data_IF_975679611894
#
_entry.id   IF_975679611894
#
_cell.length_a   1.000
_cell.length_b   1.000
_cell.length_c   1.000
_cell.angle_alpha   90.00
_cell.angle_beta   90.00
_cell.angle_gamma   90.00
#
_symmetry.space_group_name_H-M   'P 1'
#
loop_
_entity.id
_entity.type
_entity.pdbx_description
1 polymer ?
#
# COMPACT_ATOMS: atom_id res chain seq x y z
N UNK A 1 -2.51 4.15 43.02
CA UNK A 1 -1.79 2.86 43.18
C UNK A 1 -0.90 3.61 42.55
N UNK A 2 0.28 3.00 43.18
CA UNK A 2 1.57 3.64 42.70
C UNK A 2 2.11 2.21 41.64
N UNK A 3 2.90 3.18 40.96
CA UNK A 3 3.16 2.11 39.93
C UNK A 3 4.17 1.33 39.93
N UNK A 4 4.59 0.27 39.61
CA UNK A 4 5.70 -0.49 39.31
C UNK A 4 7.06 0.45 38.70
N UNK A 5 8.15 0.05 39.11
CA UNK A 5 8.95 1.08 38.53
C UNK A 5 9.38 0.93 37.47
N UNK A 6 9.50 -0.34 36.61
CA UNK A 6 9.73 -0.64 35.52
C UNK A 6 8.55 0.47 34.56
N UNK A 7 7.55 0.71 35.12
CA UNK A 7 6.39 1.72 34.31
C UNK A 7 6.94 3.26 34.34
N UNK A 8 7.14 3.55 35.22
CA UNK A 8 7.94 4.84 35.50
C UNK A 8 9.06 4.92 34.83
N UNK A 9 10.05 3.52 34.51
CA UNK A 9 11.19 4.60 33.21
C UNK A 9 11.26 4.17 31.95
N UNK A 10 9.77 3.66 31.67
CA UNK A 10 8.65 3.37 30.23
C UNK A 10 8.14 4.90 29.96
N UNK A 11 7.84 5.58 31.24
CA UNK A 11 6.45 6.62 31.16
C UNK A 11 7.76 7.91 30.66
N UNK A 12 8.95 7.73 31.01
CA UNK A 12 9.81 9.00 30.65
C UNK A 12 9.96 9.33 29.57
N UNK A 13 10.10 10.72 29.11
CA UNK A 13 10.30 11.07 28.36
C UNK A 13 11.75 10.89 27.44
N UNK A 14 12.58 11.27 28.54
CA UNK A 14 13.75 11.19 28.59
C UNK A 14 14.33 9.39 28.13
N UNK A 15 14.00 8.55 28.80
CA UNK A 15 14.57 7.31 28.88
C UNK A 15 13.85 6.62 27.11
N UNK A 16 12.22 7.01 26.66
CA UNK A 16 11.50 7.11 25.55
C UNK A 16 12.65 7.63 24.24
N UNK A 17 12.82 8.75 24.40
CA UNK A 17 13.78 9.63 23.68
C UNK A 17 15.27 8.80 23.42
N UNK A 18 15.95 8.63 24.19
CA UNK A 18 17.18 7.67 24.14
C UNK A 18 16.64 6.75 23.59
N UNK A 19 16.55 5.41 24.17
CA UNK A 19 16.12 4.15 23.92
C UNK A 19 15.43 4.14 22.13
N UNK A 20 14.64 4.69 21.92
CA UNK A 20 13.91 4.60 20.60
C UNK A 20 14.95 5.30 19.41
N UNK A 21 15.93 6.09 20.04
CA UNK A 21 17.05 6.30 18.88
C UNK A 21 18.01 5.08 18.57
N UNK A 22 18.52 4.32 19.87
CA UNK A 22 19.26 3.61 19.51
C UNK A 22 18.28 2.23 18.63
N UNK A 23 17.44 1.93 18.72
CA UNK A 23 15.98 1.20 18.25
C UNK A 23 16.09 1.56 17.12
N UNK A 24 15.42 2.67 16.15
CA UNK A 24 15.24 3.18 15.10
C UNK A 24 16.04 2.42 13.98
N UNK A 25 17.52 2.94 13.98
CA UNK A 25 18.63 1.88 13.03
C UNK A 25 17.88 0.92 12.40
N UNK A 26 17.70 -0.09 13.61
CA UNK A 26 17.25 -1.76 13.26
C UNK A 26 16.16 -1.74 12.86
N UNK A 27 14.86 -1.25 13.37
CA UNK A 27 13.84 -1.62 12.80
C UNK A 27 13.57 -0.82 11.34
N UNK A 28 14.56 0.53 11.12
CA UNK A 28 14.22 0.65 9.57
C UNK A 28 15.05 -0.28 8.86
N UNK A 29 16.46 -0.72 9.28
CA UNK A 29 16.96 -1.99 8.52
C UNK A 29 15.87 -3.09 8.09
N UNK A 30 15.47 -3.45 9.70
CA UNK A 30 14.69 -4.64 9.29
C UNK A 30 13.51 -4.62 8.31
N UNK A 31 12.43 -3.35 8.31
CA UNK A 31 11.49 -3.59 8.08
C UNK A 31 11.56 -3.06 6.43
N UNK A 32 12.59 -2.28 6.00
CA UNK A 32 13.52 -2.05 4.70
C UNK A 32 13.32 -3.58 4.12
N UNK A 33 14.35 -4.45 4.79
CA UNK A 33 15.05 -5.54 4.42
C UNK A 33 13.54 -6.64 3.96
N UNK A 34 12.73 -6.72 5.00
CA UNK A 34 11.61 -7.25 5.01
C UNK A 34 10.21 -7.15 3.78
N UNK A 35 10.41 -5.88 3.26
CA UNK A 35 9.87 -5.08 2.20
C UNK A 35 10.64 -5.48 1.04
N UNK A 36 11.61 -5.54 1.27
CA UNK A 36 12.19 -6.14 -0.64
C UNK A 36 12.06 -7.72 -0.58
N UNK A 37 12.46 -8.47 0.61
CA UNK A 37 12.53 -9.66 0.49
C UNK A 37 11.01 -9.85 0.00
N UNK A 38 9.32 -9.43 0.63
CA UNK A 38 8.34 -9.58 0.45
C UNK A 38 7.72 -9.10 -0.91
N UNK A 39 8.48 -7.97 -1.48
CA UNK A 39 8.01 -7.68 -2.38
C UNK A 39 8.90 -8.57 -3.92
N UNK A 40 10.16 -8.98 -3.63
CA UNK A 40 10.49 -10.14 -4.25
C UNK A 40 9.75 -11.26 -4.68
N UNK A 41 9.32 -12.06 -3.59
CA UNK A 41 8.81 -13.31 -3.43
C UNK A 41 7.62 -13.02 -4.04
N UNK A 42 6.77 -11.78 -3.97
CA UNK A 42 5.32 -11.40 -4.11
C UNK A 42 5.28 -11.21 -6.40
N UNK A 43 6.67 -10.13 -6.61
CA UNK A 43 6.68 -10.11 -7.83
C UNK A 43 7.33 -11.19 -8.72
N UNK A 44 8.23 -11.61 -8.21
CA UNK A 44 8.81 -12.75 -8.83
C UNK A 44 9.30 -13.85 -8.67
N UNK A 45 8.94 -14.35 -7.64
CA UNK A 45 8.72 -15.63 -7.24
C UNK A 45 7.10 -16.71 -7.51
N UNK A 46 6.49 -15.61 -7.14
CA UNK A 46 4.66 -16.24 -6.57
C UNK A 46 4.29 -15.96 -7.87
N UNK A 47 3.51 -17.92 -7.97
CA UNK A 47 2.58 -17.41 -9.30
C UNK A 47 1.43 -16.46 -9.67
N UNK A 48 1.13 -16.59 -11.15
CA UNK A 48 0.09 -15.46 -11.35
C UNK A 48 -1.34 -16.21 -10.98
N UNK A 49 -2.03 -15.30 -10.38
CA UNK A 49 -3.58 -16.17 -9.61
C UNK A 49 -3.89 -16.72 -10.76
N UNK A 50 -4.90 -18.04 -10.94
CA UNK A 50 -5.07 -18.75 -12.06
C UNK A 50 -6.74 -17.77 -12.07
N UNK A 51 -7.45 -17.01 -11.52
CA UNK A 51 -8.45 -16.30 -11.92
C UNK A 51 -7.97 -14.93 -11.88
N UNK A 52 -7.68 -14.42 -10.82
CA UNK A 52 -7.57 -12.75 -11.13
C UNK A 52 -5.92 -12.33 -12.02
N UNK A 53 -5.46 -13.16 -11.82
CA UNK A 53 -4.67 -13.14 -13.50
C UNK A 53 -3.27 -11.73 -12.18
N UNK A 54 -2.65 -10.87 -13.24
CA UNK A 54 -1.86 -9.88 -12.15
C UNK A 54 -1.86 -8.93 -11.26
N UNK A 55 -3.72 -8.64 -11.47
CA UNK A 55 -4.16 -7.97 -10.57
C UNK A 55 -4.32 -8.16 -9.02
N UNK A 56 -4.14 -9.76 -8.43
CA UNK A 56 -3.72 -10.36 -7.32
C UNK A 56 -2.66 -9.82 -6.39
N UNK A 57 -1.66 -9.03 -7.42
CA UNK A 57 -0.29 -9.01 -6.43
C UNK A 57 -0.38 -7.67 -5.99
N UNK A 58 -1.71 -7.26 -6.19
CA UNK A 58 -2.28 -5.71 -4.83
C UNK A 58 -2.41 -6.45 -3.79
N UNK A 59 -2.77 -7.70 -3.50
CA UNK A 59 -2.90 -8.54 -2.02
C UNK A 59 -2.16 -7.89 -1.26
N UNK A 60 -0.70 -8.27 -1.56
CA UNK A 60 0.62 -7.49 -1.08
C UNK A 60 0.74 -6.86 -0.46
N UNK A 61 -0.22 -6.03 -0.53
CA UNK A 61 -0.08 -4.20 -0.22
C UNK A 61 -1.35 -3.90 0.42
N UNK A 62 -2.19 -4.40 -0.38
CA UNK A 62 -4.01 -4.43 0.61
C UNK A 62 -4.22 -5.20 1.71
N UNK A 63 -4.14 -6.25 2.03
CA UNK A 63 -4.56 -6.79 2.77
C UNK A 63 -3.32 -6.53 4.00
N UNK A 64 -1.71 -6.11 3.50
CA UNK A 64 -1.41 -5.91 4.67
C UNK A 64 -1.32 -4.26 5.01
N UNK A 65 -2.13 -4.01 4.65
CA UNK A 65 -3.08 -1.84 4.51
C UNK A 65 -3.91 -2.07 5.54
N UNK A 66 -5.03 -2.59 4.87
CA UNK A 66 -6.28 -2.99 5.57
C UNK A 66 -5.89 -3.65 7.50
N UNK A 67 -5.14 -4.73 7.76
CA UNK A 67 -4.72 -5.36 8.64
C UNK A 67 -4.49 -4.50 9.37
N UNK A 68 -3.11 -3.58 9.06
CA UNK A 68 -2.09 -2.31 10.05
C UNK A 68 -3.64 -0.98 10.48
N UNK A 69 -4.40 -0.32 9.57
CA UNK A 69 -5.32 0.26 9.46
C UNK A 69 -6.04 0.02 11.10
N UNK A 70 -6.16 -1.50 11.26
CA UNK A 70 -7.03 -1.92 11.96
C UNK A 70 -6.10 -1.66 13.70
N UNK A 71 -5.23 -2.28 13.17
CA UNK A 71 -4.06 -2.33 14.07
C UNK A 71 -3.84 -1.14 15.06
N UNK A 72 -3.32 -0.23 13.46
CA UNK A 72 -3.08 0.99 14.32
C UNK A 72 -4.09 1.67 15.38
N UNK A 73 -5.20 1.62 15.12
CA UNK A 73 -6.66 2.14 15.40
C UNK A 73 -6.44 1.21 17.03
N UNK A 74 -6.29 -0.06 16.74
CA UNK A 74 -6.06 -0.67 18.13
C UNK A 74 -5.03 0.22 19.38
N UNK A 75 -3.89 0.49 18.56
CA UNK A 75 -2.78 0.66 19.22
C UNK A 75 -3.35 2.02 19.97
N UNK A 76 -4.15 2.95 19.59
CA UNK A 76 -4.46 4.27 20.06
C UNK A 76 -5.69 4.34 20.87
N UNK A 77 -6.24 3.56 20.63
CA UNK A 77 -7.47 3.45 22.05
C UNK A 77 -6.93 2.30 22.71
N UNK A 78 -5.99 1.66 23.09
CA UNK A 78 -5.35 1.03 24.31
C UNK A 78 -4.40 2.24 24.67
N UNK A 79 -3.60 3.31 23.75
CA UNK A 79 -2.59 4.66 24.77
C UNK A 79 -3.61 5.57 24.95
N UNK A 80 -5.10 5.24 24.52
CA UNK A 80 -5.79 6.40 25.04
C UNK A 80 -6.56 5.92 26.55
N UNK A 81 -6.64 4.47 26.53
CA UNK A 81 -6.61 3.96 28.02
C UNK A 81 -6.09 3.73 29.11
N UNK A 82 -4.51 3.96 28.54
CA UNK A 82 -3.20 4.09 29.42
C UNK A 82 -3.09 5.74 29.70
N UNK A 83 -3.62 6.42 28.98
CA UNK A 83 -3.72 7.41 29.13
C UNK A 83 -3.96 8.09 30.22
N UNK A 84 -5.85 7.79 30.11
CA UNK A 84 -6.97 7.87 30.91
C UNK A 84 -6.77 7.41 32.26
N UNK A 85 -6.65 5.84 32.33
CA UNK A 85 -6.35 5.40 33.71
C UNK A 85 -5.08 5.96 34.55
N UNK A 86 -3.82 5.40 34.01
CA UNK A 86 -2.78 6.22 34.83
C UNK A 86 -2.14 7.64 34.12
N UNK A 87 -2.78 7.81 33.72
CA UNK A 87 -2.44 9.49 33.68
C UNK A 87 -0.80 9.37 32.62
N UNK A 88 -0.71 8.85 32.08
CA UNK A 88 0.96 8.46 31.18
C UNK A 88 0.73 9.62 29.80
N UNK A 89 1.49 10.58 30.08
CA UNK A 89 1.47 11.43 28.50
C UNK A 89 1.95 10.94 27.98
N UNK A 90 3.14 10.19 27.81
CA UNK A 90 3.76 8.90 26.85
C UNK A 90 2.28 8.56 25.89
N UNK A 91 1.75 7.71 26.51
CA UNK A 91 0.63 6.91 26.05
C UNK A 91 -0.02 7.80 24.66
N UNK A 92 -0.08 9.25 25.15
CA UNK A 92 -1.22 10.03 24.85
C UNK A 92 -0.59 10.69 23.24
N UNK A 93 1.13 10.42 23.64
CA UNK A 93 2.18 10.95 22.34
C UNK A 93 2.26 9.46 21.40
N UNK A 94 2.24 8.60 22.04
CA UNK A 94 2.38 7.65 20.70
C UNK A 94 0.52 7.49 20.13
N UNK A 95 -0.50 8.05 20.73
CA UNK A 95 -1.83 7.93 20.03
C UNK A 95 -1.95 9.33 19.00
N UNK A 96 -1.42 10.07 19.31
CA UNK A 96 -1.29 11.40 18.70
C UNK A 96 -0.37 11.08 17.35
N UNK A 97 1.07 10.13 17.43
CA UNK A 97 1.97 9.87 16.34
C UNK A 97 1.38 9.08 15.32
N UNK A 98 0.51 8.19 16.14
CA UNK A 98 -0.15 7.09 15.23
C UNK A 98 -1.49 7.18 14.40
N UNK A 99 -2.01 8.07 14.81
CA UNK A 99 -3.55 9.02 14.02
C UNK A 99 -3.27 8.99 12.64
N UNK A 100 -2.13 9.80 12.30
CA UNK A 100 -2.22 10.25 10.81
C UNK A 100 -1.46 9.05 9.77
N UNK A 101 -1.03 7.76 10.32
CA UNK A 101 -0.01 6.84 9.94
C UNK A 101 -1.40 5.88 9.69
N UNK A 102 -2.15 5.64 10.47
CA UNK A 102 -3.36 4.60 10.43
C UNK A 102 -4.28 5.34 9.75
N UNK A 103 -4.69 6.90 9.65
CA UNK A 103 -5.33 7.17 8.91
C UNK A 103 -5.14 6.82 7.10
N UNK A 104 -3.50 6.87 6.75
CA UNK A 104 -2.81 7.13 5.41
C UNK A 104 -2.73 5.46 5.22
N UNK A 105 -2.77 4.39 6.33
CA UNK A 105 -2.88 2.90 5.65
C UNK A 105 -4.40 2.74 5.96
N UNK A 106 -5.30 3.63 6.22
CA UNK A 106 -6.48 3.06 5.90
C UNK A 106 -7.27 3.60 4.55
N UNK A 107 -6.90 4.68 3.84
CA UNK A 107 -6.88 5.13 3.05
C UNK A 107 -6.41 4.55 1.99
N UNK A 108 -5.16 3.96 2.00
CA UNK A 108 -4.59 3.14 1.25
C UNK A 108 -4.85 1.73 1.05
N UNK A 109 -6.06 1.27 2.29
CA UNK A 109 -6.64 -0.14 2.10
C UNK A 109 -8.04 0.29 1.17
N UNK A 110 -8.44 1.42 1.56
CA UNK A 110 -9.36 1.79 0.63
C UNK A 110 -9.32 1.90 -0.91
N UNK A 111 -8.50 2.45 -0.93
CA UNK A 111 -8.30 2.99 -2.21
C UNK A 111 -7.38 1.53 -2.67
N UNK A 112 -6.59 0.85 -2.96
CA UNK A 112 -5.74 -0.37 -3.36
C UNK A 112 -6.81 -1.29 -3.55
N UNK A 113 -8.19 -1.57 -2.64
CA UNK A 113 -9.00 -2.33 -2.59
C UNK A 113 -10.14 -2.14 -3.51
N UNK A 114 -9.77 -0.66 -4.03
CA UNK A 114 -10.97 -0.20 -5.19
C UNK A 114 -10.14 -0.26 -6.56
N UNK A 115 -8.68 -0.20 -6.34
CA UNK A 115 -7.80 -0.60 -8.00
C UNK A 115 -8.19 -2.20 -8.13
N UNK A 116 -8.09 -2.80 -6.94
CA UNK A 116 -8.10 -4.33 -7.06
C UNK A 116 -9.80 -5.04 -7.83
N UNK A 117 -10.67 -3.91 -7.22
CA UNK A 117 -11.82 -4.41 -6.93
C UNK A 117 -12.43 -4.24 -8.49
N UNK A 118 -11.71 -3.31 -8.96
CA UNK A 118 -11.86 -3.17 -10.30
C UNK A 118 -12.09 -4.26 -11.65
N UNK A 119 -10.68 -4.78 -11.80
CA UNK A 119 -10.69 -5.68 -12.57
C UNK A 119 -11.21 -7.04 -11.72
N UNK A 120 -11.41 -7.52 -10.45
CA UNK A 120 -11.67 -8.09 -9.77
C UNK A 120 -13.38 -9.07 -9.94
N UNK A 121 -14.09 -7.80 -9.76
CA UNK A 121 -15.87 -7.52 -9.69
C UNK A 121 -16.19 -6.69 -10.76
N UNK A 122 -15.48 -5.75 -11.12
CA UNK A 122 -16.29 -5.18 -12.17
C UNK A 122 -16.40 -3.58 -11.65
N UNK A 123 -16.59 -3.47 -10.66
CA UNK A 123 -16.69 -1.90 -9.98
C UNK A 123 -15.72 -1.61 -8.80
N UNK A 124 -15.39 -0.48 -8.58
CA UNK A 124 -14.65 0.37 -7.76
C UNK A 124 -14.89 0.48 -6.46
N UNK A 125 -16.57 0.30 -6.32
CA UNK A 125 -17.01 0.70 -4.83
C UNK A 125 -18.34 -0.59 -5.03
N UNK A 126 -18.56 -0.99 -3.34
CA UNK A 126 -19.91 -1.76 -3.39
C UNK A 126 -19.93 -0.97 -1.79
N UNK A 127 -21.13 -0.90 -1.57
CA UNK A 127 -21.88 -0.52 -0.31
C UNK A 127 -22.25 -1.62 0.41
N UNK A 128 -21.04 -2.52 0.98
CA UNK A 128 -21.35 -3.81 1.88
C UNK A 128 -20.48 -2.88 3.32
N UNK A 129 -21.34 -4.03 4.05
CA UNK A 129 -20.24 -4.17 5.23
C UNK A 129 -18.72 -3.41 5.81
N UNK A 130 -17.93 -4.16 5.12
CA UNK A 130 -16.64 -4.11 5.21
C UNK A 130 -15.92 -2.95 4.39
N UNK A 131 -16.56 -2.42 3.47
CA UNK A 131 -16.41 -1.57 2.70
C UNK A 131 -16.78 -0.12 3.43
N UNK A 132 -17.73 -0.44 4.01
CA UNK A 132 -18.58 1.02 4.60
C UNK A 132 -17.83 0.94 5.67
N UNK A 133 -17.51 0.03 6.50
CA UNK A 133 -16.73 -0.41 8.64
C UNK A 133 -15.49 0.15 8.00
N UNK A 134 -14.51 0.02 7.04
CA UNK A 134 -13.49 0.97 6.89
C UNK A 134 -13.47 2.16 6.17
N UNK A 135 -14.43 2.49 5.37
CA UNK A 135 -14.61 3.75 5.52
C UNK A 135 -14.67 4.72 6.94
N UNK A 136 -15.97 4.09 7.60
CA UNK A 136 -16.30 5.14 8.85
C UNK A 136 -14.53 4.60 9.40
N UNK A 137 -13.98 3.55 9.46
CA UNK A 137 -12.34 3.95 10.51
C UNK A 137 -11.90 4.92 9.74
N UNK A 138 -11.47 4.96 8.37
CA UNK A 138 -11.04 6.47 8.29
C UNK A 138 -11.50 7.71 8.49
N UNK A 139 -12.95 7.94 8.75
CA UNK A 139 -13.54 8.81 9.09
C UNK A 139 -13.28 8.73 11.19
N UNK A 140 -13.19 8.12 11.91
CA UNK A 140 -12.32 8.09 13.33
C UNK A 140 -10.83 8.36 13.10
N UNK A 141 -10.49 7.97 11.99
CA UNK A 141 -8.96 8.59 12.15
C UNK A 141 -9.26 10.39 12.41
N UNK A 142 -10.02 10.78 11.41
CA UNK A 142 -9.98 12.09 11.05
C UNK A 142 -10.46 12.95 11.77
N UNK A 143 -11.72 11.85 12.71
CA UNK A 143 -12.17 12.67 13.55
C UNK A 143 -11.65 12.96 14.98
N UNK A 144 -10.61 11.82 15.48
CA UNK A 144 -9.55 12.13 16.07
C UNK A 144 -8.45 12.85 15.88
N UNK A 145 -8.07 13.43 15.03
CA UNK A 145 -7.06 14.29 14.31
C UNK A 145 -7.64 15.53 14.69
N UNK A 146 -8.98 15.79 13.88
CA UNK A 146 -9.45 17.30 14.09
C UNK A 146 -10.13 17.75 15.13
N UNK A 147 -10.48 16.78 16.33
CA UNK A 147 -11.00 17.09 17.45
C UNK A 147 -9.61 16.88 18.51
N UNK A 148 -8.77 16.68 18.17
CA UNK A 148 -7.59 17.08 19.03
C UNK A 148 -6.75 19.31 18.22
N UNK A 149 -7.29 18.54 17.04
CA UNK A 149 -6.89 20.39 16.46
C UNK A 149 -7.76 20.93 17.05
N UNK A 150 -8.95 20.85 16.93
CA UNK A 150 -10.24 22.03 17.36
C UNK A 150 -9.87 22.54 18.89
N UNK A 151 -9.18 21.98 19.79
CA UNK A 151 -8.84 21.92 21.09
C UNK A 151 -7.79 22.86 21.18
N UNK A 152 -7.63 24.00 21.94
CA UNK A 152 -5.94 24.89 22.42
C UNK A 152 -5.41 24.15 23.82
N UNK A 153 -6.34 23.69 24.63
CA UNK A 153 -6.09 22.86 26.02
C UNK A 153 -5.54 21.34 25.60
N UNK A 154 -4.29 21.24 25.80
CA UNK A 154 -3.39 19.80 25.22
C UNK A 154 -3.87 18.82 26.17
N UNK A 155 -4.30 18.81 27.43
CA UNK A 155 -5.00 18.00 28.21
C UNK A 155 -6.63 17.73 28.03
N UNK A 156 -7.08 18.34 27.52
CA UNK A 156 -8.71 18.62 27.47
C UNK A 156 -8.60 17.68 26.06
N UNK A 157 -7.89 18.35 24.53
CA UNK A 157 -7.64 17.53 23.52
C UNK A 157 -7.42 16.28 23.80
N UNK A 158 -6.11 15.74 24.86
CA UNK A 158 -6.01 14.22 24.92
C UNK A 158 -7.07 13.69 25.59
N UNK A 159 -7.85 14.02 26.56
CA UNK A 159 -8.75 13.44 27.26
C UNK A 159 -10.15 13.07 26.11
N UNK A 160 -10.43 14.05 25.58
CA UNK A 160 -11.47 13.87 24.49
C UNK A 160 -11.23 12.99 23.30
N UNK A 161 -9.99 12.48 22.73
CA UNK A 161 -9.65 11.98 21.79
C UNK A 161 -8.91 10.54 22.49
N UNK A 162 -8.56 10.77 23.17
CA UNK A 162 -9.06 8.93 24.17
C UNK A 162 -9.87 8.73 23.93
N UNK A 163 -11.49 9.32 24.62
CA UNK A 163 -12.56 8.41 24.83
C UNK A 163 -13.21 8.51 23.36
N UNK A 164 -12.78 9.11 22.25
CA UNK A 164 -13.52 9.21 20.49
C UNK A 164 -12.73 7.57 20.45
N UNK A 165 -11.20 7.11 20.47
CA UNK A 165 -10.19 5.96 20.35
C UNK A 165 -11.34 4.88 20.62
N UNK A 166 -11.92 5.07 22.36
CA UNK A 166 -11.96 4.00 22.87
C UNK A 166 -13.23 3.58 22.40
N UNK A 167 -14.52 4.75 22.34
CA UNK A 167 -15.63 4.62 21.45
C UNK A 167 -15.69 3.84 19.98
N UNK A 168 -14.77 4.51 19.37
CA UNK A 168 -14.61 3.89 17.81
C UNK A 168 -13.63 2.60 17.98
N UNK A 169 -13.66 1.88 18.54
CA UNK A 169 -12.20 0.04 18.70
C UNK A 169 -14.10 -0.89 18.65
N UNK A 170 -15.08 -0.22 18.21
CA UNK A 170 -15.81 -1.08 18.18
C UNK A 170 -16.11 -1.45 16.43
N UNK A 171 -16.06 -0.04 16.38
CA UNK A 171 -15.77 -0.26 14.92
C UNK A 171 -14.74 -1.61 14.16
N UNK A 172 -13.36 -2.00 14.96
CA UNK A 172 -12.58 -3.17 14.52
C UNK A 172 -13.19 -4.52 14.11
N UNK A 173 -14.06 -4.56 15.82
CA UNK A 173 -15.16 -6.53 15.29
C UNK A 173 -15.96 -6.24 14.04
N UNK A 174 -16.79 -5.18 13.59
CA UNK A 174 -17.50 -5.46 12.47
C UNK A 174 -16.72 -5.22 11.39
N UNK A 175 -15.49 -4.46 11.29
CA UNK A 175 -14.49 -4.40 9.91
C UNK A 175 -14.29 -6.37 10.47
N UNK A 176 -14.08 -6.69 10.95
CA UNK A 176 -12.88 -8.06 11.00
C UNK A 176 -14.14 -9.09 11.04
N UNK A 177 -14.97 -8.96 11.57
CA UNK A 177 -16.21 -10.33 11.19
C UNK A 177 -17.34 -10.01 9.94
N UNK A 178 -17.32 -8.67 9.50
CA UNK A 178 -18.23 -8.47 8.42
C UNK A 178 -18.28 -9.90 7.31
N UNK A 179 -17.10 -10.30 6.95
CA UNK A 179 -17.44 -11.46 6.29
C UNK A 179 -18.07 -12.65 6.28
N UNK A 180 -18.77 -12.76 7.56
CA UNK A 180 -19.02 -13.62 8.58
C UNK A 180 -20.09 -13.10 8.45
N UNK A 181 -20.60 -11.89 8.97
CA UNK A 181 -21.60 -11.27 9.38
C UNK A 181 -22.93 -11.53 8.02
N UNK A 182 -22.41 -11.12 7.21
CA UNK A 182 -22.91 -10.50 5.89
C UNK A 182 -22.32 -10.61 4.49
N UNK A 183 -23.69 -10.52 3.45
CA UNK A 183 -23.03 -11.07 2.09
C UNK A 183 -22.30 -9.88 1.65
N UNK A 184 -20.53 -10.40 1.01
CA UNK A 184 -20.00 -9.25 0.78
C UNK A 184 -19.42 -10.06 -0.74
N UNK A 185 -18.64 -9.25 -1.41
CA UNK A 185 -17.87 -9.23 -2.46
C UNK A 185 -16.75 -10.08 -1.41
N UNK A 186 -16.19 -9.96 -0.44
CA UNK A 186 -14.82 -9.85 0.32
C UNK A 186 -14.58 -11.67 0.32
N UNK A 187 -13.51 -12.11 0.07
CA UNK A 187 -13.22 -13.93 -0.05
C UNK A 187 -13.48 -13.64 1.51
N UNK A 188 -14.08 -14.92 2.35
CA UNK A 188 -13.85 -14.96 3.70
C UNK A 188 -12.34 -15.01 4.42
N UNK A 189 -11.45 -14.77 4.92
CA UNK A 189 -10.71 -15.29 6.21
C UNK A 189 -9.72 -16.01 5.05
N UNK A 190 -8.78 -16.24 4.45
CA UNK A 190 -7.81 -17.32 3.77
C UNK A 190 -6.67 -17.51 5.30
N UNK A 191 -6.40 -17.08 5.95
CA UNK A 191 -5.69 -17.15 6.86
C UNK A 191 -6.22 -17.87 8.25
N UNK A 192 -7.47 -17.70 8.51
CA UNK A 192 -7.87 -18.44 9.76
C UNK A 192 -8.15 -19.91 10.14
N UNK A 193 -8.01 -20.31 8.52
CA UNK A 193 -7.55 -22.37 8.24
C UNK A 193 -6.22 -22.96 8.69
N UNK A 194 -5.82 -23.28 9.85
CA UNK A 194 -4.49 -23.37 10.67
C UNK A 194 -4.21 -24.71 10.06
N UNK A 195 -5.16 -25.60 9.47
CA UNK A 195 -4.96 -27.05 8.85
C UNK A 195 -4.75 -26.82 7.52
N UNK A 196 -5.20 -25.61 6.55
CA UNK A 196 -4.72 -26.00 5.36
C UNK A 196 -5.15 -24.23 5.05
N UNK A 197 -3.87 -23.90 4.79
CA UNK A 197 -3.80 -22.24 3.70
C UNK A 197 -4.95 -22.51 2.61
N UNK A 198 -5.80 -21.35 2.31
CA UNK A 198 -6.66 -21.66 1.02
C UNK A 198 -5.56 -21.21 -0.08
N UNK A 199 -4.41 -20.25 0.23
CA UNK A 199 -3.33 -19.90 -0.67
C UNK A 199 -2.05 -20.57 -0.91
N UNK A 200 -1.39 -20.19 -2.05
CA UNK A 200 0.00 -21.30 -2.21
C UNK A 200 1.04 -20.63 -1.41
N UNK A 201 1.98 -21.11 -0.68
CA UNK A 201 2.89 -21.06 0.20
C UNK A 201 3.75 -19.62 0.04
N UNK A 202 4.01 -19.55 -1.31
CA UNK A 202 5.03 -18.47 -2.18
C UNK A 202 4.25 -17.28 -1.58
N UNK A 203 2.93 -17.07 -2.19
CA UNK A 203 1.91 -15.92 -1.95
C UNK A 203 1.61 -15.75 -0.44
N UNK A 204 1.39 -16.64 0.58
CA UNK A 204 1.17 -16.14 1.63
C UNK A 204 2.56 -16.02 2.72
N UNK A 205 3.67 -16.21 1.95
CA UNK A 205 4.69 -16.10 2.64
C UNK A 205 5.01 -14.52 2.42
N UNK A 206 4.86 -14.02 1.14
CA UNK A 206 5.15 -12.56 0.87
C UNK A 206 3.97 -12.09 1.11
N UNK A 207 2.90 -12.11 1.31
CA UNK A 207 1.59 -11.21 2.45
C UNK A 207 1.74 -11.36 3.82
N UNK A 208 2.27 -12.25 4.52
CA UNK A 208 2.87 -11.97 5.76
C UNK A 208 4.16 -11.24 6.20
N UNK A 209 5.21 -11.38 5.05
CA UNK A 209 6.33 -10.71 4.96
C UNK A 209 5.89 -9.10 4.72
N UNK A 210 5.31 -8.94 4.23
CA UNK A 210 4.44 -7.32 3.81
C UNK A 210 3.96 -7.04 4.86
N UNK A 211 3.12 -7.88 5.81
CA UNK A 211 2.09 -7.49 6.77
C UNK A 211 3.23 -6.78 7.92
N UNK A 212 4.41 -7.63 8.28
CA UNK A 212 5.45 -7.55 9.32
C UNK A 212 6.41 -6.51 8.90
N UNK A 213 6.72 -6.22 7.54
CA UNK A 213 7.48 -4.85 6.91
C UNK A 213 6.82 -3.93 7.09
N UNK A 214 5.17 -3.54 6.77
CA UNK A 214 4.44 -2.35 7.46
C UNK A 214 4.21 -2.00 8.75
N UNK A 215 4.17 -3.28 9.63
CA UNK A 215 4.03 -3.28 11.19
C UNK A 215 5.58 -2.25 11.59
N UNK A 216 6.33 -2.69 10.96
CA UNK A 216 7.32 -2.02 11.60
C UNK A 216 8.07 -0.81 10.89
N UNK A 217 7.49 -0.71 9.51
CA UNK A 217 7.70 0.76 9.13
C UNK A 217 6.64 1.37 10.23
N UNK A 218 5.20 1.60 10.49
CA UNK A 218 4.54 2.09 11.16
C UNK A 218 5.32 2.13 12.53
N UNK A 219 5.50 1.57 12.96
CA UNK A 219 6.60 1.34 14.42
C UNK A 219 7.57 2.70 14.26
N UNK A 220 8.65 2.37 13.08
CA UNK A 220 9.69 3.76 12.52
C UNK A 220 8.61 5.00 12.13
N UNK A 221 8.13 4.85 11.27
CA UNK A 221 7.28 6.30 11.52
C UNK A 221 6.72 7.10 12.97
N UNK A 222 5.85 6.11 13.44
CA UNK A 222 5.52 6.51 14.89
C UNK A 222 6.59 7.08 15.70
N UNK A 223 7.46 5.95 15.99
CA UNK A 223 8.70 6.36 17.00
C UNK A 223 9.56 8.05 16.49
N UNK A 224 9.32 8.13 15.17
CA UNK A 224 10.30 9.47 14.85
C UNK A 224 9.33 10.32 14.93
N UNK A 225 8.31 10.57 14.83
CA UNK A 225 7.47 11.48 15.23
C UNK A 225 6.54 11.82 16.92
N UNK A 226 6.99 10.29 17.08
CA UNK A 226 6.39 10.61 18.73
C UNK A 226 7.50 11.15 19.68
N UNK A 227 9.01 10.91 18.88
CA UNK A 227 9.78 11.78 19.72
C UNK A 227 10.31 13.06 18.81
N UNK A 228 9.60 13.32 18.35
CA UNK A 228 9.71 14.97 17.81
C UNK A 228 8.11 15.60 19.09
N UNK A 229 7.39 14.66 18.70
CA UNK A 229 5.96 15.59 19.87
C UNK A 229 7.01 15.44 21.07
N UNK A 230 7.36 14.32 21.90
CA UNK A 230 8.00 14.20 22.70
C UNK A 230 8.58 15.17 23.41
N UNK A 231 9.33 15.84 22.05
CA UNK A 231 10.46 16.85 22.31
C UNK A 231 9.70 18.70 22.57
N UNK A 232 8.38 18.58 22.00
CA UNK A 232 7.95 19.41 22.04
C UNK A 232 6.83 19.93 23.52
N UNK A 233 6.66 18.50 23.55
CA UNK A 233 6.11 18.36 25.26
C UNK A 233 6.44 18.69 26.49
N UNK A 234 7.92 18.42 26.15
CA UNK A 234 9.17 18.45 27.61
C UNK A 234 10.13 19.72 27.25
N UNK A 235 9.65 20.31 26.21
CA UNK A 235 10.67 21.68 25.45
C UNK A 235 11.39 22.33 26.67
N UNK A 236 10.56 21.97 27.62
CA UNK A 236 11.67 22.99 28.93
C UNK A 236 12.52 21.92 30.37
N UNK A 237 12.13 20.68 29.36
CA UNK A 237 12.71 20.06 30.84
C UNK A 237 14.30 20.00 30.83
N UNK A 238 14.53 19.52 31.68
CA UNK A 238 16.20 19.72 31.48
C UNK A 238 16.91 18.78 30.72
N UNK A 239 16.46 17.89 30.71
CA UNK A 239 17.07 16.97 29.98
C UNK A 239 17.27 17.21 28.46
N UNK A 240 16.52 18.06 28.34
CA UNK A 240 16.18 18.94 26.61
C UNK A 240 17.69 19.29 26.34
N UNK A 241 17.49 20.72 27.46
CA UNK A 241 19.00 21.49 27.36
C UNK A 241 20.52 20.82 27.65
N UNK A 242 20.42 19.28 27.91
CA UNK A 242 21.13 18.53 28.17
C UNK A 242 21.55 17.42 26.75
N UNK A 243 20.94 17.89 25.72
CA UNK A 243 21.36 17.05 24.53
C UNK A 243 22.23 17.78 23.43
N UNK A 244 23.17 16.66 23.31
CA UNK A 244 24.52 16.93 22.39
C UNK A 244 23.99 17.44 20.62
N UNK A 245 24.16 18.90 20.62
CA UNK A 245 23.71 19.52 19.66
C UNK A 245 22.61 18.90 18.77
N UNK A 246 21.62 19.88 18.41
CA UNK A 246 20.12 19.71 17.48
C UNK A 246 20.69 20.11 16.28
N UNK A 247 21.38 19.27 15.83
CA UNK A 247 21.92 19.47 14.29
C UNK A 247 20.91 18.76 13.57
N UNK A 248 20.01 19.65 12.89
CA UNK A 248 19.56 19.21 11.25
C UNK A 248 20.25 18.44 10.16
N UNK A 249 20.49 17.14 10.29
CA UNK A 249 20.72 17.31 8.79
C UNK A 249 20.05 17.09 7.30
N UNK A 250 20.73 18.15 6.45
CA UNK A 250 19.13 17.80 5.40
C UNK A 250 19.56 16.36 4.79
N UNK A 251 20.27 15.94 5.00
CA UNK A 251 20.64 14.35 3.98
C UNK A 251 19.49 13.31 3.78
N UNK A 252 18.36 13.27 4.45
CA UNK A 252 17.16 13.08 4.52
C UNK A 252 16.29 12.77 3.28
N UNK A 253 16.60 13.74 2.59
CA UNK A 253 15.97 14.49 1.31
C UNK A 253 16.31 13.49 -0.19
N UNK A 254 17.44 13.22 -0.38
CA UNK A 254 18.14 12.75 -1.47
C UNK A 254 17.34 11.39 -2.07
N UNK A 255 17.40 10.31 -0.88
CA UNK A 255 16.70 8.85 -1.64
C UNK A 255 15.22 9.62 -2.27
N UNK A 256 14.30 10.32 -1.88
CA UNK A 256 13.06 10.08 -2.66
C UNK A 256 13.28 10.84 -3.69
N UNK A 257 14.01 12.05 -4.29
CA UNK A 257 14.08 12.75 -5.60
C UNK A 257 14.75 11.60 -6.43
N UNK A 258 15.34 10.99 -5.98
CA UNK A 258 16.17 10.00 -7.44
C UNK A 258 14.95 9.14 -7.43
N UNK A 259 13.97 8.40 -6.35
CA UNK A 259 13.06 7.40 -6.85
C UNK A 259 11.64 8.21 -8.01
N UNK A 260 11.49 9.33 -8.03
CA UNK A 260 10.68 10.46 -8.66
C UNK A 260 11.26 10.42 -9.95
N UNK A 261 12.57 10.89 -9.93
CA UNK A 261 13.05 10.66 -10.93
C UNK A 261 13.58 9.82 -11.83
N UNK A 262 13.47 8.20 -11.03
CA UNK A 262 13.33 7.12 -11.90
C UNK A 262 12.01 7.00 -12.46
N UNK A 263 10.69 7.04 -12.02
CA UNK A 263 9.24 6.78 -12.10
C UNK A 263 9.14 8.02 -13.47
N UNK A 264 9.11 9.01 -13.31
CA UNK A 264 9.07 9.72 -14.38
C UNK A 264 10.05 10.09 -15.62
N UNK A 265 11.35 9.53 -15.25
CA UNK A 265 12.36 9.26 -16.36
C UNK A 265 11.72 7.86 -17.27
N UNK A 266 11.23 6.72 -16.65
CA UNK A 266 10.68 5.31 -17.32
C UNK A 266 9.41 5.89 -17.97
N UNK A 267 8.80 6.76 -16.97
CA UNK A 267 7.36 7.05 -18.09
C UNK A 267 7.64 7.90 -19.24
N UNK A 268 8.88 8.48 -19.20
CA UNK A 268 9.12 9.21 -20.13
C UNK A 268 9.73 9.27 -21.12
N UNK A 269 10.59 7.74 -21.00
CA UNK A 269 11.28 6.86 -22.16
C UNK A 269 10.64 5.94 -22.42
N UNK A 270 9.52 5.34 -22.30
CA UNK A 270 9.28 4.31 -22.81
C UNK A 270 8.63 4.35 -24.13
N UNK A 271 9.16 4.32 -25.16
CA UNK A 271 8.40 4.50 -26.53
C UNK A 271 7.19 3.54 -27.07
N UNK A 272 6.60 4.36 -27.16
CA UNK A 272 4.79 3.97 -27.24
C UNK A 272 4.37 3.44 -28.61
N UNK A 273 4.65 2.33 -29.27
CA UNK A 273 3.89 1.58 -30.05
C UNK A 273 2.63 1.56 -30.12
N UNK A 274 1.51 2.33 -30.66
CA UNK A 274 0.22 2.14 -30.45
C UNK A 274 -0.10 0.52 -30.86
N UNK A 275 -0.43 -0.08 -29.51
CA UNK A 275 -1.29 -1.11 -29.87
C UNK A 275 -2.66 -0.99 -29.91
N UNK A 276 -3.02 -1.76 -31.24
CA UNK A 276 -4.28 -1.76 -31.83
C UNK A 276 -4.89 -2.82 -31.00
N UNK A 277 -6.44 -2.66 -31.45
CA UNK A 277 -7.84 -3.51 -30.97
C UNK A 277 -7.62 -3.97 -32.76
N UNK A 278 -8.32 -5.67 -33.04
CA UNK A 278 -9.27 -6.05 -33.90
C UNK A 278 -10.00 -4.78 -34.58
N UNK A 279 -10.75 -4.22 -33.86
CA UNK A 279 -11.43 -3.25 -34.79
C UNK A 279 -11.11 -2.30 -35.34
N UNK A 280 -9.60 -1.94 -34.74
CA UNK A 280 -8.93 -0.38 -35.06
C UNK A 280 -7.70 -0.85 -36.07
N UNK A 281 -7.50 -2.37 -35.96
CA UNK A 281 -7.18 -2.86 -36.76
C UNK A 281 -7.37 -3.56 -38.28
N UNK A 282 -8.61 -3.41 -38.87
CA UNK A 282 -9.71 -3.64 -39.54
C UNK A 282 -9.83 -2.11 -40.41
N UNK A 283 -10.20 -1.18 -39.62
CA UNK A 283 -10.50 -0.25 -39.93
C UNK A 283 -9.34 0.66 -40.37
N UNK A 284 -8.44 0.36 -40.21
CA UNK A 284 -6.96 0.62 -40.69
C UNK A 284 -6.56 0.25 -41.59
N UNK A 285 -5.21 0.87 -42.67
CA UNK A 285 -4.43 0.56 -43.32
C UNK A 285 -3.17 0.46 -43.08
N UNK A 286 -2.52 -0.04 -42.21
CA UNK A 286 -1.20 -0.37 -41.61
C UNK A 286 -0.69 -0.95 -42.78
N UNK A 287 0.21 -0.84 -43.44
CA UNK A 287 1.49 -0.97 -44.19
C UNK A 287 2.97 -1.77 -43.31
N UNK A 288 3.10 -1.75 -42.83
CA UNK A 288 3.81 -2.04 -41.24
C UNK A 288 3.81 -3.33 -40.75
N UNK A 289 4.72 -3.35 -39.56
CA UNK A 289 4.89 -4.35 -38.73
C UNK A 289 3.45 -3.73 -37.22
N UNK A 290 2.69 -4.61 -37.56
CA UNK A 290 1.86 -4.09 -36.54
C UNK A 290 1.76 -4.86 -34.85
N UNK A 291 0.98 -4.22 -34.39
CA UNK A 291 1.35 -4.67 -32.72
C UNK A 291 -0.52 -4.75 -32.47
N UNK A 292 -0.70 -5.88 -31.66
CA UNK A 292 -2.30 -5.74 -31.75
C UNK A 292 -2.69 -6.79 -30.60
N UNK A 293 -4.62 -6.71 -29.73
CA UNK A 293 -4.46 -7.39 -28.89
C UNK A 293 -5.46 -7.84 -29.04
N UNK A 294 -6.20 -8.86 -29.02
CA UNK A 294 -7.39 -9.40 -28.51
C UNK A 294 -7.88 -10.76 -27.77
N UNK A 295 -9.22 -11.55 -27.55
CA UNK A 295 -9.48 -12.37 -26.93
C UNK A 295 -9.50 -13.75 -27.98
N UNK A 296 -8.42 -14.64 -27.47
CA UNK A 296 -8.41 -16.10 -28.36
C UNK A 296 -9.58 -16.72 -28.06
N UNK A 297 -10.19 -16.93 -29.58
CA UNK A 297 -11.46 -17.72 -29.57
C UNK A 297 -11.27 -19.31 -29.35
N UNK A 298 -10.38 -19.51 -30.67
CA UNK A 298 -10.13 -20.55 -31.35
C UNK A 298 -9.22 -20.97 -31.72
N UNK A 299 -8.12 -22.41 -31.34
CA UNK A 299 -6.54 -21.99 -31.31
C UNK A 299 -6.79 -23.62 -32.50
N UNK A 300 -6.58 -23.57 -33.46
CA UNK A 300 -6.47 -24.88 -34.18
C UNK A 300 -4.73 -24.73 -34.52
N UNK A 301 -4.44 -26.27 -34.61
CA UNK A 301 -2.85 -26.27 -34.55
C UNK A 301 -2.69 -27.76 -35.70
N UNK A 302 -1.86 -27.63 -36.81
CA UNK A 302 -1.39 -28.23 -37.64
C UNK A 302 0.35 -28.22 -37.40
N UNK A 303 0.91 -29.48 -36.66
CA UNK A 303 2.11 -29.51 -36.77
C UNK A 303 2.81 -28.14 -35.57
N UNK A 304 3.65 -27.57 -36.45
CA UNK A 304 4.07 -26.14 -36.05
C UNK A 304 3.39 -24.80 -36.91
N UNK A 305 2.34 -25.01 -37.50
CA UNK A 305 1.74 -24.29 -37.82
C UNK A 305 0.31 -23.77 -36.94
N UNK A 306 0.06 -22.84 -36.84
CA UNK A 306 -0.93 -22.29 -35.91
C UNK A 306 -2.02 -21.47 -36.11
N UNK A 307 -3.06 -21.43 -36.62
CA UNK A 307 -4.33 -20.55 -36.92
C UNK A 307 -5.15 -20.00 -35.29
N UNK A 308 -5.02 -19.16 -35.13
CA UNK A 308 -5.65 -18.31 -33.57
C UNK A 308 -6.60 -17.48 -34.07
N UNK A 309 -7.92 -18.06 -33.86
CA UNK A 309 -8.85 -16.95 -34.01
C UNK A 309 -8.70 -15.69 -33.26
N UNK A 310 -8.68 -14.57 -33.29
CA UNK A 310 -8.25 -13.34 -31.92
C UNK A 310 -9.64 -12.33 -32.54
N UNK A 311 -10.26 -12.09 -31.38
CA UNK A 311 -11.43 -11.28 -31.17
C UNK A 311 -11.13 -9.78 -30.46
N UNK A 312 -12.35 -8.78 -30.59
CA UNK A 312 -12.70 -7.90 -30.02
C UNK A 312 -14.22 -7.66 -29.29
N UNK A 313 -14.93 -7.05 -28.59
CA UNK A 313 -16.31 -7.22 -28.82
C UNK A 313 -17.23 -6.28 -30.14
N UNK A 314 -16.26 -6.43 -31.06
CA UNK A 314 -17.21 -5.82 -32.53
C UNK A 314 -16.81 -6.59 -33.60
N UNK A 315 -15.36 -7.00 -33.80
CA UNK A 315 -14.56 -8.17 -34.54
C UNK A 315 -13.62 -9.57 -34.35
N UNK A 316 -13.34 -10.21 -35.51
CA UNK A 316 -12.35 -11.41 -35.43
C UNK A 316 -11.35 -11.07 -36.64
N UNK A 317 -10.41 -11.41 -36.25
CA UNK A 317 -9.18 -11.58 -37.32
C UNK A 317 -8.29 -12.94 -36.97
N UNK A 318 -8.47 -13.29 -37.84
CA UNK A 318 -7.12 -14.72 -37.78
C UNK A 318 -5.87 -14.11 -37.78
N UNK A 319 -5.22 -15.47 -36.76
CA UNK A 319 -3.81 -15.22 -36.61
C UNK A 319 -2.94 -16.51 -37.22
N UNK A 320 -2.30 -16.54 -38.22
CA UNK A 320 -1.55 -17.11 -38.67
C UNK A 320 -0.28 -17.19 -37.77
N UNK A 321 0.32 -18.24 -36.98
CA UNK A 321 1.57 -18.39 -36.57
C UNK A 321 2.04 -19.59 -36.90
N UNK A 322 3.52 -19.39 -36.96
CA UNK A 322 4.46 -20.71 -37.22
C UNK A 322 5.49 -20.67 -36.11
N UNK A 323 5.40 -21.78 -35.33
CA UNK A 323 6.66 -21.68 -34.07
C UNK A 323 6.15 -22.51 -32.57
N UNK A 324 6.68 -22.79 -31.47
CA UNK A 324 6.17 -23.21 -30.34
C UNK A 324 5.53 -22.09 -29.62
N UNK A 325 3.81 -22.50 -30.22
CA UNK A 325 3.04 -21.65 -28.99
C UNK A 325 3.37 -21.65 -27.38
N UNK A 326 3.34 -20.24 -26.76
CA UNK A 326 3.09 -20.43 -25.58
C UNK A 326 2.61 -21.13 -25.23
N UNK A 327 3.12 -22.12 -24.02
CA UNK A 327 2.36 -22.78 -22.94
C UNK A 327 1.42 -22.22 -22.14
N UNK A 328 0.90 -21.01 -22.17
CA UNK A 328 0.03 -19.67 -21.42
C UNK A 328 -0.99 -19.24 -22.27
N UNK A 329 -1.12 -19.75 -24.01
CA UNK A 329 -2.05 -19.82 -24.29
C UNK A 329 -2.71 -20.23 -24.66
N UNK A 330 -4.62 -19.86 -24.21
CA UNK A 330 -5.71 -20.86 -24.35
C UNK A 330 -6.87 -19.78 -24.87
N UNK A 331 -8.10 -20.79 -25.28
CA UNK A 331 -8.94 -19.73 -25.26
C UNK A 331 -9.82 -19.41 -24.51
N UNK A 332 -10.48 -17.95 -24.85
CA UNK A 332 -11.19 -17.12 -23.59
C UNK A 332 -9.54 -15.86 -22.73
N UNK A 333 -8.32 -15.80 -23.29
CA UNK A 333 -7.42 -15.38 -22.77
C UNK A 333 -7.26 -14.43 -23.98
N UNK A 334 -6.21 -13.10 -23.55
CA UNK A 334 -5.66 -12.25 -24.49
C UNK A 334 -4.56 -12.73 -25.04
N UNK A 335 -4.56 -12.60 -26.46
CA UNK A 335 -3.41 -12.34 -27.41
C UNK A 335 -2.58 -11.54 -27.53
N UNK A 336 -1.37 -11.02 -27.05
CA UNK A 336 -0.45 -10.19 -27.53
C UNK A 336 -0.08 -10.62 -29.01
N UNK A 337 -0.23 -10.15 -30.42
CA UNK A 337 0.12 -10.42 -31.54
C UNK A 337 0.90 -8.79 -32.70
N UNK A 338 2.33 -9.50 -32.32
CA UNK A 338 3.26 -8.81 -33.29
C UNK A 338 2.99 -9.59 -34.68
N UNK A 339 2.72 -8.74 -36.06
CA UNK A 339 2.99 -9.54 -37.04
C UNK A 339 3.04 -8.46 -38.46
N UNK A 340 2.51 -9.11 -39.55
CA UNK A 340 2.25 -8.53 -40.84
C UNK A 340 0.58 -8.47 -40.96
N UNK A 341 -0.24 -7.66 -40.88
CA UNK A 341 -1.39 -7.67 -42.13
C UNK A 341 -1.11 -8.65 -43.32
N UNK A 342 -2.12 -9.06 -43.63
CA UNK A 342 -2.44 -10.10 -44.75
C UNK A 342 -3.94 -9.90 -45.45
N UNK A 343 -4.03 -9.02 -46.33
CA UNK A 343 -5.33 -8.67 -47.20
C UNK A 343 -5.87 -9.68 -48.07
N UNK A 344 -6.05 -10.88 -47.72
CA UNK A 344 -6.89 -11.71 -48.51
C UNK A 344 -7.80 -11.98 -49.09
N UNK A 345 -8.38 -11.76 -50.14
CA UNK A 345 -10.26 -11.87 -50.12
C UNK A 345 -11.22 -11.32 -48.98
N UNK A 346 -11.17 -10.30 -48.79
CA UNK A 346 -12.30 -9.50 -48.08
C UNK A 346 -12.58 -9.91 -46.63
N UNK A 347 -11.47 -10.67 -46.01
CA UNK A 347 -11.29 -11.01 -44.81
C UNK A 347 -9.48 -10.47 -44.13
N UNK A 348 -9.26 -9.50 -42.66
CA UNK A 348 -8.54 -8.94 -42.52
C UNK A 348 -7.68 -10.36 -41.97
N UNK A 349 -6.56 -10.72 -42.01
CA UNK A 349 -5.94 -11.97 -41.46
C UNK A 349 -4.41 -11.27 -40.93
N UNK A 350 -3.44 -11.77 -40.01
CA UNK A 350 -2.43 -11.32 -39.84
C UNK A 350 -1.84 -12.51 -39.66
N UNK A 351 -0.70 -12.22 -40.56
CA UNK A 351 0.68 -13.59 -40.35
C UNK A 351 1.61 -13.11 -38.87
N UNK A 352 1.39 -13.94 -37.91
CA UNK A 352 2.52 -13.50 -36.41
C UNK A 352 3.91 -13.56 -36.71
N UNK A 353 4.98 -12.52 -36.11
CA UNK A 353 6.27 -13.07 -36.18
C UNK A 353 6.67 -13.30 -34.57
N UNK A 354 5.52 -12.65 -33.74
CA UNK A 354 5.78 -13.34 -32.27
C UNK A 354 3.87 -13.45 -32.00
N UNK A 355 3.92 -14.29 -30.78
CA UNK A 355 2.48 -14.34 -30.18
C UNK A 355 2.83 -14.84 -28.74
N UNK A 356 2.32 -13.91 -27.92
CA UNK A 356 2.55 -13.85 -26.47
C UNK A 356 1.15 -14.71 -25.72
N UNK A 357 1.09 -15.14 -25.03
CA UNK A 357 -0.30 -14.85 -24.10
C UNK A 357 -0.43 -14.02 -23.30
N UNK A 358 -1.36 -13.21 -23.60
CA UNK A 358 -1.18 -11.50 -22.81
C UNK A 358 -2.47 -12.38 -21.49
N UNK A 359 -2.41 -12.25 -20.15
CA UNK A 359 -4.04 -11.99 -19.97
C UNK A 359 -4.33 -10.96 -20.61
N UNK A 360 -5.67 -10.80 -21.19
CA UNK A 360 -6.41 -9.81 -21.43
C UNK A 360 -6.87 -8.62 -20.31
N UNK A 361 -6.41 -9.73 -18.53
CA UNK A 361 -6.86 -9.10 -17.75
C UNK A 361 -5.02 -8.91 -16.92
N UNK A 362 -4.35 -8.15 -17.97
CA UNK A 362 -2.70 -7.58 -17.84
C UNK A 362 -3.38 -6.47 -16.55
N UNK A 363 -3.54 -6.35 -15.77
CA UNK A 363 -4.06 -5.31 -14.77
C UNK A 363 -2.48 -4.64 -14.28
N UNK A 364 -1.32 -4.84 -14.95
CA UNK A 364 -0.35 -4.53 -14.46
C UNK A 364 0.18 -3.21 -14.12
N UNK A 365 -0.59 -2.12 -15.28
CA UNK A 365 -1.31 -1.09 -14.89
C UNK A 365 -1.79 -0.59 -13.48
N UNK A 366 -2.57 -1.08 -13.10
CA UNK A 366 -3.45 -1.01 -11.69
C UNK A 366 -2.67 -1.50 -10.74
N UNK A 367 -1.16 -2.61 -10.60
CA UNK A 367 -0.51 -2.80 -9.68
C UNK A 367 0.25 -1.72 -9.47
N UNK A 368 1.16 -1.21 -10.76
CA UNK A 368 1.76 -0.15 -11.00
C UNK A 368 1.39 1.08 -10.17
N UNK A 369 0.17 1.40 -10.69
CA UNK A 369 -0.78 2.91 -10.20
C UNK A 369 -0.73 2.05 -8.13
N UNK A 370 -1.36 1.11 -7.85
CA UNK A 370 -1.20 1.43 -6.66
C UNK A 370 -0.02 0.77 -5.57
N UNK A 371 1.11 0.51 -6.22
CA UNK A 371 1.68 0.90 -5.18
C UNK A 371 3.45 2.03 -5.92
N UNK A 372 2.22 2.57 -6.85
CA UNK A 372 2.99 3.81 -6.96
C UNK A 372 2.76 5.23 -5.87
N UNK A 373 1.12 5.13 -5.94
CA UNK A 373 0.57 5.45 -4.58
C UNK A 373 0.91 5.36 -3.62
N UNK A 374 1.07 4.01 -3.16
CA UNK A 374 1.49 3.51 -1.46
C UNK A 374 2.75 3.92 -1.42
N UNK A 375 3.84 4.13 -2.68
CA UNK A 375 5.06 4.81 -1.89
C UNK A 375 5.33 6.31 -1.68
N UNK A 376 4.24 6.96 -2.52
CA UNK A 376 3.68 8.42 -2.12
C UNK A 376 3.13 8.46 -0.75
N UNK A 377 2.23 8.26 -0.28
CA UNK A 377 1.77 8.18 1.00
C UNK A 377 2.33 7.45 2.06
N UNK A 378 3.76 6.74 1.99
CA UNK A 378 4.36 6.17 2.85
C UNK A 378 5.30 7.00 3.03
N UNK A 379 5.81 7.80 2.16
CA UNK A 379 6.93 9.07 1.61
C UNK A 379 6.56 9.84 2.68
N UNK A 380 5.24 10.55 2.19
CA UNK A 380 4.55 11.42 2.85
C UNK A 380 4.28 11.51 4.03
N UNK A 381 4.39 10.41 4.55
CA UNK A 381 3.94 10.03 6.35
C UNK A 381 5.53 10.06 6.71
N UNK A 382 6.78 9.53 5.84
CA UNK A 382 7.78 9.39 6.39
C UNK A 382 8.51 11.19 6.51
N UNK A 383 8.26 11.81 5.67
CA UNK A 383 8.86 13.61 5.82
C UNK A 383 8.28 13.85 7.12
N UNK A 384 6.61 14.09 6.90
CA UNK A 384 5.15 14.65 7.86
C UNK A 384 6.48 13.98 9.27
N UNK A 385 6.38 12.93 10.12
CA UNK A 385 7.42 12.50 10.86
C UNK A 385 9.29 13.15 11.03
N UNK A 386 9.61 13.48 10.22
CA UNK A 386 11.10 13.96 10.20
C UNK A 386 10.56 15.32 10.10
N UNK A 387 9.93 16.29 9.60
CA UNK A 387 9.05 17.53 9.68
C UNK A 387 9.28 18.34 11.19
N UNK A 388 8.38 17.21 12.15
CA UNK A 388 7.53 17.33 13.53
C UNK A 388 8.77 17.12 13.73
N UNK A 389 9.66 16.37 14.22
CA UNK A 389 10.55 16.23 14.95
C UNK A 389 11.64 17.61 14.67
N UNK A 390 11.83 18.09 12.90
CA UNK A 390 12.60 18.97 12.60
C UNK A 390 12.45 20.04 13.31
N UNK A 391 10.86 20.64 13.53
CA UNK A 391 10.02 21.94 14.02
C UNK A 391 10.25 21.87 15.42
N UNK A 392 10.18 20.77 16.12
CA UNK A 392 10.35 20.73 17.35
C UNK A 392 11.46 20.84 18.00
N UNK A 393 12.67 20.33 17.44
CA UNK A 393 14.39 20.84 17.78
C UNK A 393 14.63 22.37 17.58
N UNK A 394 13.91 23.05 16.33
CA UNK A 394 14.03 24.23 15.65
C UNK A 394 13.51 25.17 17.07
N UNK A 395 12.63 24.60 16.96
CA UNK A 395 11.61 25.50 18.14
C UNK A 395 12.66 26.02 19.79
N UNK A 396 12.91 24.86 19.99
CA UNK A 396 13.75 24.52 21.24
C UNK A 396 14.98 25.44 20.97
N UNK A 397 16.35 25.57 19.99
CA UNK A 397 17.31 26.16 19.12
C UNK A 397 16.83 27.20 19.76
N UNK A 398 15.75 27.86 19.27
CA UNK A 398 15.40 29.68 19.22
C UNK A 398 15.13 30.07 20.60
N UNK A 399 14.63 29.29 21.38
CA UNK A 399 14.09 29.52 22.87
C UNK A 399 15.82 29.16 23.36
N UNK A 400 16.08 28.45 23.69
CA UNK A 400 17.84 28.30 23.98
C UNK A 400 18.61 29.43 23.92
N UNK A 401 18.46 30.51 22.26
CA UNK A 401 19.34 31.57 22.43
C UNK A 401 18.43 32.83 22.80
N UNK A 402 17.20 32.89 22.78
CA UNK A 402 16.38 33.61 23.66
C UNK A 402 16.79 34.09 25.08
N UNK A 403 16.83 32.49 25.90
CA UNK A 403 17.36 32.92 27.29
C UNK A 403 18.56 33.02 27.32
N UNK A 404 19.69 33.14 26.53
CA UNK A 404 20.97 33.47 27.04
C UNK A 404 21.46 34.62 26.05
N UNK A 405 20.53 35.21 25.42
CA UNK A 405 20.41 37.06 24.94
C UNK A 405 19.70 37.52 26.31
#
# INVERSE_FOLDING_TARGET
MKLPNFIYRFSSPKHFYSMSGKLLPWLAGLSFALMIVGLYIGFAVAPTHSEQGESYRLIYLHVPAASNSMMIYMIMATSGAIFLIWRIKLADTIAAASAPIGAAFTFLALLTGSIWGKPTWGTWWQWDARLTSELILLFLYFGYMALRAAMDDRQNAARSSSVLALVGVVNIPIIHFSVEWWNTLHQGATVSKIAKPSMEMTMLSSMLLMLVALSLFFAVVTLIRARGLSLQQDSRGSWVRDLPDIKVRPLHLLIPVIAIGYVAYHAATTDRIDILSPTELVAGSPTEQIEFRGNVESIQSDGNQHQILVSDDAEKIMVNFAGKLPKQLRTHWGAHVTGKLQSDSGAASVNANSIAALNIRDHSSYVIAGYSIAFVVFLLNLLGALRTTREAKLSIARRIRQENN
#
